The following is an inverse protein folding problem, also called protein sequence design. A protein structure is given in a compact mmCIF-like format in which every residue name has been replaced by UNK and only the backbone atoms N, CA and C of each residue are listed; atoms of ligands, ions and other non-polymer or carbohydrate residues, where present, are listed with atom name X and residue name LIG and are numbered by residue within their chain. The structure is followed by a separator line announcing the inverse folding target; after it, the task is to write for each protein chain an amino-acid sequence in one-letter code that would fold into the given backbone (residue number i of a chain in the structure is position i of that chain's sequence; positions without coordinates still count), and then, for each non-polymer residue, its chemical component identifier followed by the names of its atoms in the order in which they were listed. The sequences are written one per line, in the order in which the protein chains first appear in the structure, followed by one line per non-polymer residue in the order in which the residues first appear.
data_IF_529586388194
#
_entry.id   IF_529586388194
#
_cell.length_a   1.000
_cell.length_b   1.000
_cell.length_c   1.000
_cell.angle_alpha   90.00
_cell.angle_beta   90.00
_cell.angle_gamma   90.00
#
_symmetry.space_group_name_H-M   'P 1'
#
loop_
_entity.id
_entity.type
_entity.pdbx_description
1 polymer ?
#
# COMPACT_ATOMS: atom_id res chain seq x y z
N UNK A 1 20.24 7.88 -5.64
CA UNK A 1 19.36 7.65 -6.89
C UNK A 1 17.74 8.52 -6.03
N UNK A 2 17.02 9.18 -7.21
CA UNK A 2 15.74 10.05 -6.97
C UNK A 2 14.54 8.72 -7.28
N UNK A 3 14.45 7.94 -6.18
CA UNK A 3 13.09 7.28 -5.95
C UNK A 3 12.18 7.99 -6.23
N UNK A 4 11.19 7.87 -7.64
CA UNK A 4 10.14 9.29 -8.41
C UNK A 4 8.73 8.20 -7.98
N UNK A 5 7.95 8.84 -6.76
CA UNK A 5 7.10 8.14 -6.28
C UNK A 5 5.33 8.04 -7.74
N UNK A 6 4.75 7.94 -7.45
CA UNK A 6 3.50 7.53 -8.89
C UNK A 6 3.25 9.58 -9.16
N UNK A 7 3.17 9.93 -8.02
CA UNK A 7 2.80 11.39 -7.87
C UNK A 7 3.36 12.40 -9.08
N UNK A 8 4.57 12.04 -9.36
CA UNK A 8 6.05 12.18 -10.30
C UNK A 8 5.91 11.89 -11.71
N UNK A 9 4.93 10.98 -11.94
CA UNK A 9 4.97 9.62 -13.40
C UNK A 9 4.45 11.35 -14.18
N UNK A 10 3.67 11.86 -13.88
CA UNK A 10 2.93 12.49 -14.94
C UNK A 10 3.87 13.80 -15.18
N UNK A 11 4.40 14.60 -14.63
CA UNK A 11 5.48 15.65 -14.44
C UNK A 11 6.83 14.65 -15.79
N UNK A 12 7.04 13.35 -15.54
CA UNK A 12 7.99 13.25 -15.88
C UNK A 12 8.09 12.72 -17.46
N UNK A 13 6.50 11.95 -17.71
CA UNK A 13 6.02 11.64 -18.32
C UNK A 13 5.58 12.94 -19.99
N UNK A 14 5.17 13.63 -19.12
CA UNK A 14 5.15 15.06 -20.25
C UNK A 14 6.12 15.72 -20.21
N UNK A 15 7.96 15.34 -19.86
CA UNK A 15 9.10 15.70 -20.28
C UNK A 15 9.73 14.63 -20.91
N UNK A 16 9.43 14.13 -21.95
CA UNK A 16 10.04 13.13 -22.57
C UNK A 16 11.68 13.55 -23.45
N UNK A 17 11.66 14.78 -23.65
CA UNK A 17 13.05 15.08 -23.88
C UNK A 17 13.82 15.67 -23.07
N UNK A 18 13.24 15.60 -21.89
CA UNK A 18 13.97 16.08 -20.43
C UNK A 18 14.43 14.53 -19.76
N UNK A 19 13.34 14.19 -19.33
CA UNK A 19 13.73 12.75 -18.72
C UNK A 19 13.11 11.58 -19.48
N UNK A 20 14.25 10.62 -18.94
CA UNK A 20 14.31 9.06 -19.49
C UNK A 20 13.87 7.73 -18.39
N UNK A 21 13.14 7.22 -18.06
CA UNK A 21 13.01 6.17 -17.19
C UNK A 21 14.21 5.00 -17.53
N UNK A 22 14.87 4.81 -16.98
CA UNK A 22 15.93 3.74 -17.07
C UNK A 22 15.53 2.44 -16.62
N UNK A 23 15.05 2.36 -15.08
CA UNK A 23 14.93 0.95 -14.79
C UNK A 23 13.45 1.97 -13.82
N UNK A 24 13.09 0.66 -13.13
CA UNK A 24 12.20 0.84 -11.78
C UNK A 24 12.85 -0.09 -10.90
N UNK A 25 12.27 0.11 -9.54
CA UNK A 25 12.25 0.02 -7.90
C UNK A 25 11.54 -1.74 -8.28
N UNK A 26 10.84 -2.20 -8.97
CA UNK A 26 10.10 -3.36 -9.23
C UNK A 26 11.49 -4.37 -10.36
N UNK A 27 12.23 -3.46 -11.27
CA UNK A 27 13.26 -4.02 -12.52
C UNK A 27 14.35 -4.70 -11.39
N UNK A 28 14.85 -4.48 -10.20
CA UNK A 28 15.77 -4.37 -9.32
C UNK A 28 15.46 -5.46 -8.08
N UNK A 29 14.26 -5.45 -7.41
CA UNK A 29 13.95 -6.42 -6.50
C UNK A 29 12.48 -6.76 -6.12
N UNK A 30 11.51 -6.76 -7.35
CA UNK A 30 10.27 -7.28 -7.31
C UNK A 30 9.51 -5.92 -6.56
N UNK A 31 7.92 -6.70 -6.78
CA UNK A 31 7.50 -5.85 -5.56
C UNK A 31 7.76 -5.75 -4.44
N UNK A 32 7.54 -4.56 -3.72
CA UNK A 32 7.72 -4.13 -2.95
C UNK A 32 6.84 -3.53 -1.38
N UNK A 33 6.49 -3.91 -0.20
CA UNK A 33 5.24 -2.99 0.44
C UNK A 33 5.89 -2.04 1.24
N UNK A 34 6.00 -1.03 0.63
CA UNK A 34 6.73 0.30 1.07
C UNK A 34 5.87 1.31 2.39
N UNK A 35 4.28 0.52 2.06
CA UNK A 35 3.92 1.76 2.92
C UNK A 35 3.12 0.52 4.01
N UNK A 36 2.66 0.90 5.49
CA UNK A 36 2.09 0.01 5.92
C UNK A 36 1.52 1.11 7.26
N UNK A 37 0.52 0.18 7.60
CA UNK A 37 0.03 0.66 8.72
C UNK A 37 0.58 0.27 10.03
N UNK A 38 1.24 1.31 10.87
CA UNK A 38 2.23 0.84 12.03
C UNK A 38 1.16 1.03 13.67
N UNK A 39 1.11 0.17 14.05
CA UNK A 39 0.47 0.23 15.51
C UNK A 39 1.38 -0.77 16.47
N UNK A 40 0.90 0.07 17.71
CA UNK A 40 1.61 -1.13 18.80
C UNK A 40 1.10 -2.48 19.47
N UNK A 41 1.66 -3.42 19.51
CA UNK A 41 0.89 -4.55 19.90
C UNK A 41 0.33 -4.81 21.01
N UNK A 42 0.67 -3.75 22.23
CA UNK A 42 0.19 -4.05 23.38
C UNK A 42 -1.10 -3.45 22.96
N UNK A 43 -0.99 -2.09 22.19
CA UNK A 43 -2.65 -1.53 22.48
C UNK A 43 -3.56 -2.51 20.95
N UNK A 44 -2.96 -2.75 20.41
CA UNK A 44 -3.88 -3.99 19.18
C UNK A 44 -4.05 -4.84 20.24
N UNK A 45 -3.50 -5.52 21.50
CA UNK A 45 -4.00 -6.96 22.59
C UNK A 45 -5.11 -6.11 22.96
N UNK A 46 -4.87 -4.80 23.70
CA UNK A 46 -5.97 -4.22 24.46
C UNK A 46 -7.24 -3.97 23.72
N UNK A 47 -7.50 -3.59 22.91
CA UNK A 47 -8.47 -2.75 21.89
C UNK A 47 -8.84 -3.97 20.70
N UNK A 48 -8.28 -5.10 20.35
CA UNK A 48 -8.75 -5.91 19.54
C UNK A 48 -9.97 -5.55 18.98
N UNK A 49 -11.12 -5.60 19.28
CA UNK A 49 -12.31 -5.02 18.56
C UNK A 49 -12.40 -3.97 17.77
N UNK A 50 -11.90 -2.91 17.95
CA UNK A 50 -11.55 -1.43 17.81
C UNK A 50 -10.90 -1.61 16.30
N UNK A 51 -10.02 -2.27 16.32
CA UNK A 51 -9.34 -2.57 15.25
C UNK A 51 -9.81 -3.48 14.06
N UNK A 52 -11.04 -4.67 14.83
CA UNK A 52 -11.25 -5.13 13.94
C UNK A 52 -12.66 -3.92 12.78
N UNK A 53 -13.18 -3.06 13.83
CA UNK A 53 -13.65 -2.50 13.33
C UNK A 53 -13.01 -1.44 12.23
N UNK A 54 -11.98 -0.75 12.70
CA UNK A 54 -11.30 -0.07 11.48
C UNK A 54 -10.80 -0.67 10.42
N UNK A 55 -10.31 -1.84 10.48
CA UNK A 55 -10.07 -2.74 9.07
C UNK A 55 -11.32 -3.14 8.33
N UNK A 56 -12.60 -3.42 9.10
CA UNK A 56 -13.99 -3.43 8.31
C UNK A 56 -13.75 -2.36 7.31
N UNK A 57 -13.92 -0.88 7.91
CA UNK A 57 -14.44 0.09 7.61
C UNK A 57 -13.27 0.85 6.13
N UNK A 58 -11.78 -0.15 6.72
CA UNK A 58 -10.99 0.58 5.49
C UNK A 58 -10.96 -0.38 4.78
N UNK A 59 -11.19 -1.53 4.69
CA UNK A 59 -11.54 -2.90 3.39
C UNK A 59 -12.61 -2.17 2.51
N UNK A 60 -14.44 -1.52 3.68
CA UNK A 60 -14.79 -1.11 2.69
C UNK A 60 -14.67 0.53 1.95
N UNK A 61 -13.73 0.91 2.75
CA UNK A 61 -13.23 2.15 1.66
C UNK A 61 -12.18 1.71 0.28
N UNK A 62 -11.56 1.28 0.61
CA UNK A 62 -10.45 0.58 -0.66
C UNK A 62 -11.60 0.26 -1.37
N UNK A 63 -12.55 -1.12 -1.20
CA UNK A 63 -13.36 -1.81 -2.30
C UNK A 63 -14.07 -0.58 -3.05
N UNK A 64 -14.11 0.68 -2.05
CA UNK A 64 -14.80 1.26 -2.71
C UNK A 64 -14.42 2.73 -3.61
N UNK A 65 -13.03 3.38 -3.07
CA UNK A 65 -12.49 4.02 -4.11
C UNK A 65 -11.87 3.49 -5.29
N UNK A 66 -10.92 1.92 -5.22
CA UNK A 66 -10.53 1.09 -6.52
C UNK A 66 -11.44 0.62 -7.69
N UNK A 67 -12.70 0.95 -6.86
CA UNK A 67 -14.31 1.02 -7.95
C UNK A 67 -14.30 1.88 -8.94
N UNK A 68 -14.33 1.78 -10.31
CA UNK A 68 -14.15 2.80 -11.67
C UNK A 68 -15.30 3.87 -11.29
N UNK A 69 -16.51 2.98 -11.07
CA UNK A 69 -17.76 3.73 -10.33
C UNK A 69 -17.83 4.86 -9.79
N UNK A 70 -16.89 5.07 -9.08
CA UNK A 70 -16.56 5.76 -7.59
C UNK A 70 -15.34 6.78 -7.84
N UNK A 71 -14.90 6.72 -9.09
CA UNK A 71 -13.49 7.17 -9.28
C UNK A 71 -13.79 8.95 -9.53
N UNK A 72 -14.75 9.44 -9.55
CA UNK A 72 -14.89 10.82 -9.94
C UNK A 72 -15.10 11.71 -8.57
N UNK A 73 -15.84 10.70 -7.74
CA UNK A 73 -15.94 11.69 -5.83
C UNK A 73 -14.63 10.77 -5.07
N UNK A 74 -14.08 9.74 -5.87
CA UNK A 74 -13.03 9.35 -5.03
C UNK A 74 -11.95 10.65 -5.10
N UNK A 75 -11.63 10.93 -5.89
CA UNK A 75 -10.66 11.99 -6.60
C UNK A 75 -11.08 13.51 -6.05
N UNK A 76 -12.48 13.89 -5.96
CA UNK A 76 -12.93 14.79 -5.34
C UNK A 76 -12.74 15.01 -3.58
N UNK A 77 -12.79 13.44 -2.94
CA UNK A 77 -12.31 13.45 -1.79
C UNK A 77 -10.91 13.91 -1.63
N UNK A 78 -10.24 12.89 -2.56
CA UNK A 78 -8.54 13.00 -2.42
C UNK A 78 -8.35 14.38 -2.61
N UNK A 79 -8.43 15.35 -3.67
CA UNK A 79 -8.66 16.62 -3.75
C UNK A 79 -8.85 17.44 -2.72
N UNK A 80 -10.23 17.30 -2.23
CA UNK A 80 -10.46 18.04 -0.79
C UNK A 80 -9.24 17.74 0.31
N UNK A 81 -8.77 16.27 0.24
CA UNK A 81 -8.09 16.26 1.58
C UNK A 81 -6.40 16.90 1.45
N UNK A 82 -5.92 16.57 0.01
CA UNK A 82 -4.69 17.00 -0.61
C UNK A 82 -4.41 18.51 -0.74
N UNK A 83 -5.81 18.73 -0.83
CA UNK A 83 -5.43 20.21 -1.71
C UNK A 83 -4.89 20.38 -2.48
N UNK A 84 -4.56 19.14 -3.51
CA UNK A 84 -3.67 19.32 -5.05
C UNK A 84 -5.30 19.61 -5.89
N UNK A 85 -4.77 20.08 -7.01
CA UNK A 85 -5.36 20.12 -8.65
C UNK A 85 -5.84 18.49 -9.04
N UNK A 86 -7.15 18.31 -8.68
CA UNK A 86 -8.12 17.10 -9.52
C UNK A 86 -6.89 16.41 -10.36
N UNK A 87 -6.59 17.57 -11.44
CA UNK A 87 -5.60 16.86 -12.78
C UNK A 87 -4.83 16.22 -12.26
N UNK A 88 -3.95 16.80 -10.88
CA UNK A 88 -2.55 16.31 -10.82
C UNK A 88 -2.78 15.22 -10.62
N UNK A 89 -3.78 14.86 -9.84
CA UNK A 89 -4.57 13.28 -8.92
C UNK A 89 -4.87 12.08 -9.73
N UNK A 90 -4.59 12.46 -11.22
CA UNK A 90 -5.23 11.58 -12.48
C UNK A 90 -4.10 10.03 -11.96
N UNK A 91 -3.47 9.94 -11.49
CA UNK A 91 -2.48 8.55 -11.06
C UNK A 91 -3.40 7.85 -10.21
N UNK A 92 -3.98 8.64 -9.31
CA UNK A 92 -4.66 7.66 -7.94
C UNK A 92 -5.71 6.46 -8.15
N UNK A 93 -5.16 5.60 -7.30
CA UNK A 93 -6.59 4.44 -7.84
C UNK A 93 -6.98 3.77 -8.97
N UNK A 94 -5.51 4.10 -9.94
CA UNK A 94 -5.07 3.60 -11.16
C UNK A 94 -4.31 2.84 -10.81
N UNK A 95 -3.88 1.99 -12.50
CA UNK A 95 -2.78 1.36 -13.07
C UNK A 95 -1.36 2.06 -12.76
N UNK A 96 -1.53 3.53 -12.04
CA UNK A 96 -0.18 4.34 -12.05
C UNK A 96 -0.17 4.58 -10.88
N UNK A 97 -1.09 4.03 -9.58
CA UNK A 97 -0.51 4.23 -8.55
C UNK A 97 0.03 3.01 -7.61
N UNK A 98 0.47 3.17 -6.64
CA UNK A 98 0.34 1.94 -5.73
C UNK A 98 -0.56 1.29 -5.66
N UNK A 99 -0.43 -0.23 -5.69
CA UNK A 99 -1.12 -1.10 -5.57
C UNK A 99 -2.08 -1.19 -3.86
N UNK A 100 -3.45 -1.09 -4.16
CA UNK A 100 -4.13 -1.51 -2.74
C UNK A 100 -4.73 -2.36 -2.72
N UNK A 101 -4.54 -3.49 -1.93
CA UNK A 101 -5.18 -4.65 -1.70
C UNK A 101 -6.77 -4.58 -0.65
N UNK A 102 -7.91 -4.83 -1.65
CA UNK A 102 -8.66 -5.17 -1.56
C UNK A 102 -9.52 -5.22 -0.44
N UNK A 103 -8.10 -6.49 -0.06
CA UNK A 103 -8.91 -7.18 1.93
C UNK A 103 -7.56 -6.81 2.72
N UNK A 104 -7.09 -5.87 2.27
CA UNK A 104 -5.72 -5.52 2.94
C UNK A 104 -4.78 -6.12 3.65
N UNK A 105 -5.25 -7.23 2.81
CA UNK A 105 -3.94 -8.16 2.82
C UNK A 105 -2.18 -7.99 2.66
N UNK A 106 -1.62 -7.60 3.07
CA UNK A 106 0.29 -7.84 2.65
C UNK A 106 0.42 -9.09 1.75
N UNK A 107 1.92 -9.14 0.88
CA UNK A 107 2.39 -9.83 -0.07
C UNK A 107 3.35 -10.49 0.44
N UNK A 108 3.32 -11.72 1.81
CA UNK A 108 4.23 -11.90 2.57
C UNK A 108 5.51 -12.41 2.05
N UNK A 109 5.50 -12.87 0.93
CA UNK A 109 6.57 -13.49 0.01
C UNK A 109 7.41 -12.45 -0.42
N UNK A 110 6.65 -11.26 -0.80
CA UNK A 110 7.83 -10.06 -0.88
C UNK A 110 7.97 -9.59 0.19
N UNK A 111 7.55 -9.28 1.42
CA UNK A 111 7.85 -8.89 2.73
C UNK A 111 9.22 -9.65 2.84
N UNK A 112 9.30 -10.82 3.39
CA UNK A 112 10.27 -11.68 3.27
C UNK A 112 11.26 -11.47 2.39
N UNK A 113 11.38 -11.63 1.09
CA UNK A 113 12.36 -11.19 0.16
C UNK A 113 12.44 -9.80 0.26
N UNK A 114 12.48 -8.72 0.30
CA UNK A 114 12.75 -7.75 0.75
C UNK A 114 13.95 -7.61 2.67
N UNK A 115 13.46 -8.19 3.00
CA UNK A 115 14.14 -8.76 4.19
C UNK A 115 15.32 -9.12 3.82
N UNK A 116 15.45 -10.25 2.70
CA UNK A 116 16.37 -11.31 2.49
C UNK A 116 17.40 -10.54 1.63
N UNK A 117 16.99 -9.48 0.97
CA UNK A 117 18.12 -9.00 -0.06
C UNK A 117 18.49 -7.38 0.78
N UNK A 118 17.59 -6.91 1.85
CA UNK A 118 18.28 -6.05 2.58
C UNK A 118 19.73 -6.93 3.63
N UNK A 119 19.57 -7.73 4.12
CA UNK A 119 20.50 -8.55 4.77
C UNK A 119 21.40 -8.78 3.53
N UNK A 120 21.49 -9.43 3.00
CA UNK A 120 22.44 -9.32 1.56
C UNK A 120 23.21 -8.35 1.42
N UNK A 121 22.73 -7.17 1.10
CA UNK A 121 23.39 -5.80 0.89
C UNK A 121 23.83 -4.85 2.03
N UNK A 122 23.77 -5.41 3.16
CA UNK A 122 24.12 -5.03 4.26
C UNK A 122 23.41 -3.70 5.15
N UNK A 123 22.16 -3.44 4.36
CA UNK A 123 20.92 -3.00 5.14
C UNK A 123 20.94 -3.34 6.26
N UNK A 124 20.33 -4.68 6.18
CA UNK A 124 20.49 -5.39 7.91
C UNK A 124 20.89 -5.74 8.22
N UNK A 125 21.66 -5.89 9.64
CA UNK A 125 22.62 -6.89 10.35
C UNK A 125 21.93 -7.90 10.31
N UNK A 126 21.21 -8.25 10.08
CA UNK A 126 20.28 -9.96 10.61
C UNK A 126 18.95 -10.04 10.02
N UNK A 127 18.94 -11.20 9.48
CA UNK A 127 17.48 -11.42 8.72
C UNK A 127 16.64 -12.09 9.76
N UNK A 128 15.27 -11.55 9.53
CA UNK A 128 14.32 -11.90 10.33
C UNK A 128 13.25 -12.59 9.83
N UNK A 129 13.04 -13.69 9.98
CA UNK A 129 12.06 -14.62 9.34
C UNK A 129 10.20 -14.41 9.93
N UNK A 130 9.77 -14.23 8.76
CA UNK A 130 8.17 -12.97 9.86
C UNK A 130 7.26 -14.50 9.76
N UNK A 131 7.49 -15.61 8.93
CA UNK A 131 6.37 -16.51 8.94
C UNK A 131 6.97 -17.70 10.12
N UNK A 132 6.61 -18.46 10.96
CA UNK A 132 4.66 -18.14 11.50
C UNK A 132 4.96 -16.77 12.61
N UNK A 133 5.86 -17.07 13.23
CA UNK A 133 6.10 -15.82 14.56
C UNK A 133 5.60 -14.36 14.51
N UNK A 134 5.66 -13.62 13.21
CA UNK A 134 5.72 -11.95 13.36
C UNK A 134 4.07 -11.92 12.61
N UNK A 135 3.55 -12.90 11.93
CA UNK A 135 2.91 -12.37 11.10
C UNK A 135 1.20 -12.86 12.02
N UNK A 136 0.22 -11.94 12.07
CA UNK A 136 -0.82 -12.07 12.42
C UNK A 136 -2.02 -11.52 11.50
N UNK A 137 -3.38 -12.10 10.64
CA UNK A 137 -3.76 -11.82 10.00
C UNK A 137 -5.09 -11.56 10.38
N UNK A 138 -5.38 -12.29 11.71
CA UNK A 138 -6.75 -12.68 12.62
C UNK A 138 -7.53 -11.32 12.44
N UNK A 139 -6.89 -9.91 12.79
CA UNK A 139 -7.96 -8.56 12.59
C UNK A 139 -8.45 -8.07 11.23
N UNK A 140 -7.63 -8.52 10.06
CA UNK A 140 -8.15 -8.78 8.65
C UNK A 140 -9.14 -9.61 8.56
N UNK A 141 -8.92 -10.71 8.54
CA UNK A 141 -9.69 -11.59 8.40
C UNK A 141 -11.21 -11.85 9.00
N UNK A 142 -11.05 -11.16 10.29
CA UNK A 142 -12.06 -11.40 11.10
C UNK A 142 -13.01 -10.17 10.38
N UNK A 143 -12.17 -8.83 10.06
CA UNK A 143 -13.09 -7.73 9.23
C UNK A 143 -13.50 -8.24 7.82
N UNK A 144 -12.96 -9.02 7.22
CA UNK A 144 -12.87 -9.57 5.95
C UNK A 144 -14.49 -10.41 5.87
N UNK A 145 -14.83 -11.41 7.03
CA UNK A 145 -15.47 -12.32 7.25
C UNK A 145 -16.74 -11.35 8.00
N UNK A 146 -16.67 -10.29 8.75
CA UNK A 146 -18.08 -9.13 9.05
C UNK A 146 -18.70 -8.86 7.72
N UNK A 147 -17.55 -8.38 6.54
CA UNK A 147 -18.10 -8.25 5.24
C UNK A 147 -18.93 -8.99 4.21
N UNK A 148 -17.81 -10.08 4.71
CA UNK A 148 -18.48 -11.13 3.03
C UNK A 148 -19.77 -11.97 3.70
N UNK A 149 -20.50 -11.46 5.00
CA UNK A 149 -21.04 -12.57 5.75
C UNK A 149 -20.94 -14.00 5.67
N UNK A 150 -19.54 -14.26 6.35
CA UNK A 150 -18.95 -16.03 6.40
C UNK A 150 -18.05 -15.91 6.98
#
# INVERSE_FOLDING_TARGET
MIGTLPQFLQELRSHPNKYRVLFTANDAVGPTQAVLWGMRAETIAAHRPVFVDFFEDHIRAVRWFIDANNREEALDILAGVTKLPKESLGFAFSKDDFYHSPDARPELDSVQREIDEAVKLGVLPQRVEIRPKHVDLSLIEEAKKRIDGK
#
